data_IF_613795648018
#
_entry.id   IF_613795648018
#
_cell.length_a   1.000
_cell.length_b   1.000
_cell.length_c   1.000
_cell.angle_alpha   90.00
_cell.angle_beta   90.00
_cell.angle_gamma   90.00
#
_symmetry.space_group_name_H-M   'P 1'
#
loop_
_entity.id
_entity.type
_entity.pdbx_description
1 polymer ?
#
# COMPACT_ATOMS: atom_id res chain seq x y z
N UNK A 1 -15.23 -13.13 -0.15
CA UNK A 1 -14.84 -11.41 0.01
C UNK A 1 -15.45 -11.10 1.04
N UNK A 2 -15.02 -10.28 2.17
CA UNK A 2 -15.40 -9.46 2.67
C UNK A 2 -16.90 -8.58 2.27
N UNK A 3 -18.22 -8.34 3.03
CA UNK A 3 -19.21 -7.19 2.73
C UNK A 3 -19.23 -6.14 2.88
N UNK A 4 -17.77 -5.45 4.05
CA UNK A 4 -17.79 -3.99 4.26
C UNK A 4 -16.48 -4.04 4.41
N UNK A 5 -15.72 -4.04 3.30
CA UNK A 5 -14.50 -3.28 3.29
C UNK A 5 -14.04 -2.27 2.72
N UNK A 6 -13.06 -1.47 2.74
CA UNK A 6 -12.82 -0.42 1.33
C UNK A 6 -12.55 -0.78 0.50
N UNK A 7 -11.53 -1.51 0.44
CA UNK A 7 -10.86 -2.76 -0.95
C UNK A 7 -10.88 -3.73 -0.46
N UNK A 8 -10.77 -4.94 -1.54
CA UNK A 8 -9.85 -6.11 -1.70
C UNK A 8 -9.12 -6.12 -3.11
N UNK A 9 -7.91 -6.88 -2.67
CA UNK A 9 -7.10 -6.93 -3.79
C UNK A 9 -7.17 -8.43 -3.88
N UNK A 10 -7.00 -9.41 -4.87
CA UNK A 10 -7.07 -10.53 -5.05
C UNK A 10 -5.26 -10.37 -5.50
N UNK A 11 -4.67 -11.78 -4.82
CA UNK A 11 -3.40 -11.73 -5.08
C UNK A 11 -2.73 -12.86 -5.27
N UNK A 12 -1.80 -12.97 -6.97
CA UNK A 12 -0.83 -14.41 -6.15
C UNK A 12 0.34 -14.27 -5.76
N UNK A 13 0.97 -15.10 -4.62
CA UNK A 13 2.05 -15.36 -3.47
C UNK A 13 2.99 -15.00 -5.32
N UNK A 14 4.12 -13.76 -5.13
CA UNK A 14 4.84 -13.87 -6.20
C UNK A 14 5.92 -14.27 -5.68
N UNK A 15 6.76 -13.42 -3.96
CA UNK A 15 7.57 -14.27 -3.17
C UNK A 15 7.73 -13.42 -2.55
N UNK A 16 8.57 -14.28 -1.06
CA UNK A 16 8.63 -13.76 -0.09
C UNK A 16 10.09 -13.88 0.37
N UNK A 17 10.27 -12.76 1.13
CA UNK A 17 11.63 -12.08 1.62
C UNK A 17 11.93 -12.13 3.05
N UNK A 18 13.16 -12.14 3.36
CA UNK A 18 13.18 -12.24 4.90
C UNK A 18 13.66 -10.75 5.14
N UNK A 19 12.86 -10.50 6.15
CA UNK A 19 12.50 -8.91 6.97
C UNK A 19 12.86 -9.13 8.43
N UNK A 20 13.85 -10.43 9.00
CA UNK A 20 14.53 -10.23 10.39
C UNK A 20 13.61 -10.85 11.19
N UNK A 21 12.50 -10.45 12.06
CA UNK A 21 11.40 -11.08 13.29
C UNK A 21 10.46 -11.10 12.08
N UNK A 22 9.97 -10.77 11.00
CA UNK A 22 8.63 -10.60 9.79
C UNK A 22 9.49 -11.39 8.76
N UNK A 23 8.64 -11.81 7.98
CA UNK A 23 8.53 -11.49 6.44
C UNK A 23 8.18 -10.67 5.52
N UNK A 24 8.18 -10.30 4.45
CA UNK A 24 7.99 -9.79 3.27
C UNK A 24 7.14 -10.49 2.36
N UNK A 25 6.12 -10.46 2.33
CA UNK A 25 5.06 -11.07 1.55
C UNK A 25 5.02 -10.40 0.01
N UNK A 26 5.47 -10.72 -1.08
CA UNK A 26 5.02 -9.51 -2.35
C UNK A 26 3.36 -10.66 -3.29
N UNK A 27 2.89 -10.04 -3.45
CA UNK A 27 1.93 -10.45 -4.72
C UNK A 27 1.31 -10.04 -5.30
N UNK A 28 1.60 -10.44 -6.59
CA UNK A 28 1.01 -10.18 -7.75
C UNK A 28 -0.68 -10.01 -8.03
N UNK A 29 -0.91 -8.68 -8.08
CA UNK A 29 -2.46 -8.45 -8.08
C UNK A 29 -3.34 -9.16 -9.38
N UNK A 30 -4.26 -9.29 -9.35
CA UNK A 30 -4.85 -10.31 -10.21
C UNK A 30 -6.41 -9.86 -10.37
N UNK A 31 -6.90 -9.51 -9.48
CA UNK A 31 -7.88 -8.49 -9.36
C UNK A 31 -8.33 -7.32 -8.27
N UNK A 32 -9.24 -6.59 -8.43
CA UNK A 32 -9.05 -4.84 -7.50
C UNK A 32 -10.32 -5.08 -7.01
N UNK A 33 -11.52 -4.75 -6.45
CA UNK A 33 -12.24 -4.44 -5.86
C UNK A 33 -11.68 -3.04 -4.98
N UNK A 34 -12.94 -2.04 -5.43
CA UNK A 34 -13.02 -0.80 -4.49
C UNK A 34 -14.44 -0.51 -4.35
N UNK A 35 -14.04 0.31 -3.03
CA UNK A 35 -16.00 0.45 -2.77
C UNK A 35 -15.75 2.24 -1.82
N UNK A 36 -17.06 3.18 -1.88
CA UNK A 36 -16.78 4.28 -1.40
C UNK A 36 -16.63 4.85 0.17
N UNK A 37 -16.58 3.59 1.14
CA UNK A 37 -16.51 3.74 2.23
C UNK A 37 -14.99 3.95 3.14
N UNK A 38 -15.09 5.16 3.98
CA UNK A 38 -13.90 5.48 4.61
C UNK A 38 -12.78 4.36 4.99
N UNK A 39 -12.10 4.27 5.12
CA UNK A 39 -10.69 3.64 5.95
C UNK A 39 -10.87 3.73 7.07
N UNK A 40 -10.53 2.58 8.05
CA UNK A 40 -10.56 2.40 9.23
C UNK A 40 -8.92 2.70 9.48
N UNK A 41 -8.41 3.80 10.30
CA UNK A 41 -7.43 4.36 10.26
C UNK A 41 -6.71 3.54 11.69
N UNK A 42 -5.39 3.20 11.76
CA UNK A 42 -4.92 2.81 13.20
C UNK A 42 -3.47 3.39 13.72
N UNK A 43 -3.23 4.30 14.93
CA UNK A 43 -2.29 5.52 14.50
C UNK A 43 -2.16 5.33 16.35
N UNK A 44 -0.92 5.12 16.60
CA UNK A 44 -0.43 4.69 18.13
C UNK A 44 -1.27 4.04 18.70
N UNK A 45 -1.48 2.85 18.84
CA UNK A 45 -2.16 1.72 19.19
C UNK A 45 -3.78 2.26 19.54
N UNK A 46 -4.33 3.01 18.69
CA UNK A 46 -5.61 3.18 19.12
C UNK A 46 -6.11 3.44 17.39
N UNK A 47 -7.36 3.16 17.65
CA UNK A 47 -8.83 3.33 16.05
C UNK A 47 -8.90 5.02 16.14
N UNK A 48 -8.33 5.53 14.92
CA UNK A 48 -8.94 6.70 14.68
C UNK A 48 -9.95 6.66 13.20
N UNK A 49 -10.93 8.00 12.70
CA UNK A 49 -11.17 8.78 12.10
C UNK A 49 -10.78 8.96 10.80
N UNK A 50 -11.39 8.95 9.65
CA UNK A 50 -10.14 10.40 8.93
C UNK A 50 -10.72 11.72 9.36
N UNK A 51 -9.58 12.60 9.50
CA UNK A 51 -9.75 13.55 9.23
C UNK A 51 -10.46 14.53 7.78
N UNK A 52 -10.73 16.21 8.34
CA UNK A 52 -11.00 16.54 7.22
C UNK A 52 -9.73 16.74 6.23
N UNK A 53 -10.21 16.80 5.05
CA UNK A 53 -8.76 16.92 4.00
C UNK A 53 -8.52 18.35 4.27
N UNK A 54 -7.75 18.24 4.66
CA UNK A 54 -6.44 20.10 4.45
C UNK A 54 -5.94 19.76 2.84
N UNK A 55 -6.16 20.94 2.12
CA UNK A 55 -6.15 21.34 0.72
C UNK A 55 -4.00 21.14 0.36
N UNK A 56 -4.03 20.68 -0.87
CA UNK A 56 -2.89 20.76 -0.91
C UNK A 56 -2.59 19.77 -1.78
N UNK A 57 -1.62 19.34 -2.89
CA UNK A 57 -1.31 18.25 -3.47
C UNK A 57 -1.07 17.39 -2.71
N UNK A 58 -1.65 15.90 -2.83
CA UNK A 58 -1.32 15.04 -1.97
C UNK A 58 0.30 14.46 -1.70
N UNK A 59 1.09 14.77 -2.08
CA UNK A 59 3.02 15.36 -2.08
C UNK A 59 3.54 16.12 -1.71
N UNK A 60 2.96 17.42 -1.66
CA UNK A 60 3.05 18.42 -0.94
C UNK A 60 3.83 18.44 0.49
N UNK A 61 3.59 17.39 1.46
CA UNK A 61 4.44 17.38 2.73
C UNK A 61 4.82 15.98 3.15
N UNK A 62 4.77 14.84 2.27
CA UNK A 62 5.56 13.76 2.80
C UNK A 62 6.78 13.12 2.00
N UNK A 63 7.15 14.25 0.71
CA UNK A 63 8.32 13.87 -0.06
C UNK A 63 8.10 12.12 -0.75
N UNK A 64 6.64 11.69 -0.84
CA UNK A 64 6.91 10.53 -1.34
C UNK A 64 6.25 10.83 -2.70
N UNK A 65 6.61 12.19 -3.57
CA UNK A 65 5.95 11.98 -4.56
C UNK A 65 5.94 11.22 -5.92
N UNK A 66 5.78 10.18 -7.05
CA UNK A 66 5.87 9.49 -8.13
C UNK A 66 7.06 10.17 -8.78
N UNK A 67 7.31 11.52 -8.96
CA UNK A 67 7.65 12.25 -9.35
C UNK A 67 9.00 12.60 -9.30
N UNK A 68 9.49 12.11 -8.17
CA UNK A 68 10.36 12.49 -7.06
C UNK A 68 11.19 12.07 -5.83
N UNK A 69 10.42 11.07 -5.11
CA UNK A 69 10.21 10.14 -4.16
C UNK A 69 10.95 8.80 -4.22
N UNK A 70 11.06 7.97 -3.57
CA UNK A 70 11.85 6.84 -3.34
C UNK A 70 11.35 5.71 -4.78
N UNK A 71 10.88 6.07 -5.72
CA UNK A 71 10.30 5.32 -6.98
C UNK A 71 10.18 6.18 -8.05
N UNK A 72 10.51 6.92 -7.91
CA UNK A 72 10.37 8.29 -9.14
C UNK A 72 11.85 7.58 -10.21
N UNK A 73 10.85 7.57 -11.32
CA UNK A 73 11.73 6.59 -12.24
C UNK A 73 11.56 5.36 -12.66
N UNK A 74 10.86 4.69 -11.70
CA UNK A 74 10.85 3.25 -11.73
C UNK A 74 9.80 2.60 -12.59
N UNK A 75 10.44 1.74 -13.95
CA UNK A 75 8.98 1.68 -14.24
C UNK A 75 8.87 0.20 -14.41
N UNK A 76 9.78 -0.27 -13.81
CA UNK A 76 10.03 -2.07 -13.92
C UNK A 76 10.67 -2.30 -12.50
N UNK A 77 9.71 -3.63 -12.24
CA UNK A 77 10.17 -4.17 -10.28
C UNK A 77 11.28 -4.83 -10.61
N UNK A 78 12.50 -5.10 -10.71
CA UNK A 78 13.54 -5.76 -10.67
C UNK A 78 13.65 -6.79 -9.74
N UNK A 79 13.39 -7.94 -10.33
CA UNK A 79 13.34 -9.24 -9.14
C UNK A 79 14.59 -9.75 -8.65
N UNK A 80 14.38 -9.33 -7.38
CA UNK A 80 15.88 -10.05 -6.51
C UNK A 80 15.87 -11.35 -6.63
N UNK A 81 16.52 -11.97 -7.47
CA UNK A 81 16.97 -13.25 -7.53
C UNK A 81 17.52 -14.03 -6.29
N UNK A 82 16.54 -14.84 -5.99
CA UNK A 82 16.69 -15.99 -4.76
C UNK A 82 17.93 -16.59 -4.93
N UNK A 83 18.61 -16.90 -4.26
CA UNK A 83 20.13 -18.06 -4.13
C UNK A 83 19.84 -19.32 -5.25
#
# INVERSE_FOLDING_TARGET
MLLKNAATLECRPWNIYDGGDHIIVVGEVIALDITDRQPLLFFNGKFREMGRLVGGAPWDHPGDAPESGWFAGSSTFKRMRSP
#
